data_IF_217729122497
#
_entry.id   IF_217729122497
#
_cell.length_a   1.000
_cell.length_b   1.000
_cell.length_c   1.000
_cell.angle_alpha   90.00
_cell.angle_beta   90.00
_cell.angle_gamma   90.00
#
_symmetry.space_group_name_H-M   'P 1'
#
loop_
_entity.id
_entity.type
_entity.pdbx_description
1 polymer ?
#
# COMPACT_ATOMS: atom_id res chain seq x y z
N UNK A 1 -25.29 17.92 9.24
CA UNK A 1 -26.62 17.45 8.97
C UNK A 1 -26.10 15.40 8.81
N UNK A 2 -27.66 15.05 9.81
CA UNK A 2 -27.59 13.75 10.20
C UNK A 2 -27.58 13.13 8.57
N UNK A 3 -26.90 12.04 7.84
CA UNK A 3 -27.57 11.46 6.76
C UNK A 3 -28.71 10.66 7.09
N UNK A 4 -30.04 10.67 6.73
CA UNK A 4 -31.40 10.46 7.24
C UNK A 4 -31.48 9.03 6.44
N UNK A 5 -30.63 8.84 5.26
CA UNK A 5 -31.07 7.44 5.08
C UNK A 5 -29.65 6.69 4.37
N UNK A 6 -28.92 6.02 5.38
CA UNK A 6 -28.06 5.09 5.31
C UNK A 6 -28.60 4.12 5.36
N UNK A 7 -28.27 3.02 4.57
CA UNK A 7 -29.30 1.42 4.63
C UNK A 7 -27.59 0.82 5.10
N UNK A 8 -27.87 -0.51 5.77
CA UNK A 8 -26.83 -1.19 5.71
C UNK A 8 -27.18 -2.91 5.71
N UNK A 9 -26.35 -3.04 4.96
CA UNK A 9 -26.38 -4.31 4.20
C UNK A 9 -24.88 -5.52 4.77
N UNK A 10 -25.40 -6.63 5.95
CA UNK A 10 -24.41 -7.19 5.98
C UNK A 10 -24.13 -8.32 5.01
N UNK A 11 -22.95 -8.61 4.46
CA UNK A 11 -22.55 -10.03 3.42
C UNK A 11 -22.24 -10.43 3.77
N UNK A 12 -22.10 -12.00 3.56
CA UNK A 12 -20.95 -13.12 3.75
C UNK A 12 -19.37 -12.54 3.02
N UNK A 13 -18.41 -12.94 3.62
CA UNK A 13 -17.19 -12.43 3.00
C UNK A 13 -16.89 -13.16 1.95
N UNK A 14 -16.43 -12.37 1.35
CA UNK A 14 -15.92 -13.19 -0.45
C UNK A 14 -14.38 -12.08 -0.35
N UNK A 15 -13.76 -12.96 -1.50
CA UNK A 15 -12.38 -12.01 -1.69
C UNK A 15 -12.52 -11.86 -3.47
N UNK A 16 -11.93 -12.83 -4.80
CA UNK A 16 -11.92 -12.81 -5.82
C UNK A 16 -13.17 -12.31 -6.64
N UNK A 17 -14.55 -13.16 -6.14
CA UNK A 17 -14.84 -13.01 -7.19
C UNK A 17 -16.47 -12.67 -6.41
N UNK A 18 -17.29 -11.82 -6.76
CA UNK A 18 -18.71 -11.17 -5.63
C UNK A 18 -19.66 -12.32 -6.48
N UNK A 19 -20.06 -12.72 -5.17
CA UNK A 19 -21.25 -13.35 -4.76
C UNK A 19 -22.32 -13.25 -6.23
N UNK A 20 -22.82 -13.71 -7.08
CA UNK A 20 -23.93 -13.27 -8.44
C UNK A 20 -24.94 -13.20 -7.72
N UNK A 21 -25.72 -13.50 -6.20
CA UNK A 21 -26.83 -13.07 -5.81
C UNK A 21 -26.49 -11.64 -5.23
N UNK A 22 -25.34 -11.27 -4.50
CA UNK A 22 -25.05 -9.99 -3.82
C UNK A 22 -24.74 -8.94 -4.96
N UNK A 23 -24.14 -9.97 -6.61
CA UNK A 23 -23.88 -8.61 -7.28
C UNK A 23 -25.32 -8.23 -7.68
N UNK A 24 -26.37 -8.92 -8.25
CA UNK A 24 -27.70 -8.74 -8.82
C UNK A 24 -28.45 -7.99 -7.89
N UNK A 25 -27.91 -8.14 -6.62
CA UNK A 25 -29.11 -7.25 -6.00
C UNK A 25 -28.56 -5.77 -5.68
N UNK A 26 -27.00 -5.84 -5.52
CA UNK A 26 -26.33 -4.36 -5.83
C UNK A 26 -26.77 -3.45 -7.03
N UNK A 27 -26.49 -4.45 -8.18
CA UNK A 27 -27.16 -3.86 -9.25
C UNK A 27 -28.68 -3.56 -9.38
N UNK A 28 -29.57 -3.78 -8.66
CA UNK A 28 -30.94 -3.67 -8.97
C UNK A 28 -30.75 -2.50 -7.93
N UNK A 29 -30.66 -2.19 -6.78
CA UNK A 29 -30.37 -1.20 -5.86
C UNK A 29 -29.45 0.14 -6.56
N UNK A 30 -28.47 0.10 -7.15
CA UNK A 30 -28.08 0.93 -7.78
C UNK A 30 -29.05 1.72 -8.90
N UNK A 31 -29.79 0.88 -9.27
CA UNK A 31 -30.49 1.36 -10.68
C UNK A 31 -31.75 1.75 -10.25
N UNK A 32 -32.71 1.25 -9.35
CA UNK A 32 -33.83 1.79 -8.51
C UNK A 32 -33.32 3.26 -7.64
N UNK A 33 -32.24 3.63 -6.92
CA UNK A 33 -31.41 4.73 -6.78
C UNK A 33 -30.97 5.63 -7.73
N UNK A 34 -30.34 5.39 -8.77
CA UNK A 34 -30.26 6.27 -9.69
C UNK A 34 -28.80 6.34 -9.12
N UNK A 35 -27.83 5.79 -8.75
CA UNK A 35 -26.63 5.89 -8.20
C UNK A 35 -25.69 5.83 -9.21
N UNK A 36 -24.99 7.22 -9.42
CA UNK A 36 -23.94 7.17 -10.20
C UNK A 36 -22.27 7.13 -10.14
N UNK A 37 -21.98 6.71 -8.89
CA UNK A 37 -20.61 6.32 -8.73
C UNK A 37 -20.74 5.72 -6.90
N UNK A 38 -19.31 5.26 -7.15
CA UNK A 38 -19.33 4.40 -5.55
C UNK A 38 -18.05 4.81 -5.35
N UNK A 39 -17.90 4.43 -4.05
CA UNK A 39 -16.90 4.47 -3.22
C UNK A 39 -16.48 3.22 -2.63
N UNK A 40 -15.55 2.66 -2.77
CA UNK A 40 -14.75 1.56 -2.56
C UNK A 40 -13.37 1.64 -2.04
N UNK A 41 -13.83 1.33 -0.38
CA UNK A 41 -13.04 1.23 0.78
C UNK A 41 -13.22 -0.33 1.73
N UNK A 42 -12.59 -1.10 1.11
CA UNK A 42 -12.53 -2.07 1.70
C UNK A 42 -11.19 -2.79 1.88
N UNK A 43 -11.24 -3.63 1.95
CA UNK A 43 -9.76 -4.61 2.48
C UNK A 43 -9.28 -4.72 0.78
N UNK A 44 -8.49 -4.64 0.27
CA UNK A 44 -7.80 -4.50 -1.15
C UNK A 44 -8.13 -5.93 -1.84
N UNK A 45 -7.93 -7.14 -1.16
CA UNK A 45 -8.30 -8.15 -1.77
C UNK A 45 -9.51 -8.59 -2.24
N UNK A 46 -10.55 -7.90 -2.06
CA UNK A 46 -11.82 -7.96 -2.68
C UNK A 46 -12.13 -6.08 -3.56
N UNK A 47 -11.38 -5.34 -3.84
CA UNK A 47 -11.33 -4.42 -4.37
C UNK A 47 -11.15 -4.33 -6.03
N UNK A 48 -11.00 -5.40 -6.79
CA UNK A 48 -10.50 -6.08 -8.51
C UNK A 48 -12.52 -6.33 -8.11
N UNK A 49 -13.19 -7.21 -7.53
CA UNK A 49 -14.33 -7.52 -7.84
C UNK A 49 -15.75 -6.80 -7.99
N UNK A 50 -14.95 -5.29 -6.98
CA UNK A 50 -15.81 -4.49 -6.72
C UNK A 50 -15.90 -3.26 -7.47
N UNK A 51 -14.38 -3.28 -8.32
CA UNK A 51 -14.02 -2.51 -9.37
C UNK A 51 -14.90 -2.78 -11.10
N UNK A 52 -14.62 -4.20 -11.11
CA UNK A 52 -15.28 -5.12 -11.66
C UNK A 52 -17.02 -4.77 -11.96
N UNK A 53 -17.63 -5.25 -11.08
CA UNK A 53 -18.46 -4.88 -10.77
C UNK A 53 -19.34 -3.20 -11.47
N UNK A 54 -18.36 -2.63 -10.53
CA UNK A 54 -18.89 -1.06 -10.90
C UNK A 54 -18.67 -0.75 -12.10
N UNK A 55 -17.77 -1.08 -13.40
CA UNK A 55 -17.02 -0.74 -14.04
C UNK A 55 -17.82 -1.09 -15.25
N UNK A 56 -18.85 -2.72 -14.94
CA UNK A 56 -19.72 -3.48 -15.83
C UNK A 56 -21.62 -1.73 -15.62
N UNK A 57 -21.41 -2.40 -14.45
CA UNK A 57 -22.66 -0.96 -14.10
C UNK A 57 -22.71 0.40 -14.62
N UNK A 58 -21.40 1.25 -15.01
CA UNK A 58 -20.93 2.05 -15.78
C UNK A 58 -21.44 2.92 -14.73
N UNK A 59 -20.62 2.85 -13.23
CA UNK A 59 -20.02 3.87 -12.35
C UNK A 59 -19.14 4.43 -12.35
N UNK A 60 -19.18 5.66 -11.57
CA UNK A 60 -18.05 6.48 -11.33
C UNK A 60 -17.41 5.71 -9.78
N UNK A 61 -15.83 5.71 -10.06
CA UNK A 61 -15.60 4.98 -8.79
C UNK A 61 -14.48 6.02 -8.13
N UNK A 62 -15.01 5.72 -6.85
CA UNK A 62 -12.96 6.24 -5.63
C UNK A 62 -12.96 4.96 -5.30
N UNK A 63 -11.86 4.80 -5.61
CA UNK A 63 -11.41 3.37 -4.40
C UNK A 63 -10.21 3.92 -4.03
N UNK A 64 -10.23 3.38 -2.66
CA UNK A 64 -8.81 3.57 -1.68
C UNK A 64 -7.64 2.42 -2.13
N UNK A 65 -6.80 3.03 -2.28
CA UNK A 65 -5.49 2.11 -2.69
C UNK A 65 -5.02 1.00 -1.54
N UNK A 66 -4.34 -0.25 -2.34
CA UNK A 66 -3.90 -0.26 -3.77
C UNK A 66 -5.07 -0.86 -4.72
N UNK A 67 -4.79 -0.14 -5.64
CA UNK A 67 -5.89 -0.86 -7.23
C UNK A 67 -6.34 -2.30 -6.99
N UNK A 68 -5.15 -3.22 -6.73
CA UNK A 68 -5.84 -4.78 -6.33
C UNK A 68 -4.15 -5.59 -5.39
N UNK A 69 -4.68 -6.58 -4.96
CA UNK A 69 -3.34 -7.07 -4.39
C UNK A 69 -4.00 -8.73 -4.04
N UNK A 70 -2.80 -9.71 -4.20
CA UNK A 70 -3.48 -10.94 -4.20
C UNK A 70 -2.77 -11.65 -2.57
N UNK A 71 -3.34 -12.96 -1.91
CA UNK A 71 -2.95 -13.23 -0.98
C UNK A 71 -1.65 -13.82 -1.03
N UNK A 72 -0.75 -14.15 -0.31
CA UNK A 72 1.03 -14.75 -0.43
C UNK A 72 1.85 -13.70 -1.44
N UNK A 73 1.32 -13.25 -1.90
CA UNK A 73 2.06 -12.22 -2.96
C UNK A 73 3.98 -11.99 -3.03
N UNK A 74 4.65 -12.21 -1.48
CA UNK A 74 5.68 -11.76 -1.12
C UNK A 74 6.21 -13.36 -1.29
N UNK A 75 5.39 -14.92 -1.16
CA UNK A 75 6.12 -15.60 -1.59
C UNK A 75 5.90 -16.75 -2.74
N UNK A 76 4.76 -16.39 -3.19
CA UNK A 76 3.80 -16.99 -4.32
C UNK A 76 3.95 -15.63 -6.13
N UNK A 77 5.09 -16.50 -6.62
CA UNK A 77 5.06 -15.62 -7.47
C UNK A 77 4.04 -15.40 -8.72
N UNK A 78 3.39 -16.20 -9.33
CA UNK A 78 2.22 -16.27 -9.50
C UNK A 78 0.92 -15.35 -9.17
N UNK A 79 0.69 -15.36 -7.85
CA UNK A 79 -0.25 -14.02 -7.28
C UNK A 79 0.54 -12.95 -7.72
N UNK A 80 2.04 -12.85 -7.81
CA UNK A 80 2.61 -11.40 -7.43
C UNK A 80 2.39 -10.77 -9.03
N UNK A 81 2.55 -11.46 -9.60
CA UNK A 81 2.42 -11.62 -11.24
C UNK A 81 1.24 -11.34 -11.62
N UNK A 82 0.36 -11.80 -10.92
CA UNK A 82 -1.49 -11.73 -11.61
C UNK A 82 -2.20 -10.43 -10.21
N UNK A 83 -0.86 -9.82 -9.72
CA UNK A 83 -1.14 -8.25 -9.75
C UNK A 83 -1.44 -7.43 -10.64
N UNK A 84 -0.24 -7.55 -11.23
CA UNK A 84 -0.15 -6.99 -12.74
C UNK A 84 -1.09 -7.08 -13.78
N UNK A 85 -1.83 -8.60 -13.59
CA UNK A 85 -2.76 -8.98 -14.85
C UNK A 85 -4.24 -8.29 -14.40
N UNK A 86 -4.42 -8.42 -12.88
CA UNK A 86 -5.76 -7.67 -12.17
C UNK A 86 -5.83 -5.86 -13.29
N UNK A 87 -4.24 -5.28 -12.90
CA UNK A 87 -4.74 -4.39 -13.21
C UNK A 87 -4.75 -4.03 -14.50
N UNK A 88 -4.26 -4.82 -15.51
CA UNK A 88 -4.59 -4.68 -16.90
C UNK A 88 -6.01 -5.02 -17.21
N UNK A 89 -6.09 -5.92 -16.66
CA UNK A 89 -8.06 -6.64 -16.45
C UNK A 89 -8.73 -4.68 -16.24
N UNK A 90 -8.51 -4.36 -15.42
CA UNK A 90 -9.70 -2.92 -14.72
C UNK A 90 -9.01 -2.18 -15.35
N UNK A 91 -7.68 -2.10 -16.30
CA UNK A 91 -7.90 -0.84 -17.23
C UNK A 91 -8.38 -1.14 -18.68
N UNK A 92 -8.24 -2.53 -19.21
CA UNK A 92 -8.92 -2.17 -20.26
C UNK A 92 -10.45 -2.06 -20.08
N UNK A 93 -11.20 -2.84 -18.93
CA UNK A 93 -12.60 -2.85 -19.05
C UNK A 93 -13.44 -1.20 -18.56
N UNK A 94 -12.08 -0.51 -17.96
CA UNK A 94 -12.32 1.25 -17.67
C UNK A 94 -12.08 1.79 -19.36
N UNK A 95 -11.04 0.99 -20.27
CA UNK A 95 -10.90 2.17 -21.17
C UNK A 95 -12.23 1.81 -22.16
N UNK A 96 -12.44 0.45 -22.17
CA UNK A 96 -13.80 0.54 -23.22
C UNK A 96 -15.30 0.64 -22.56
N UNK A 97 -15.51 0.96 -21.22
CA UNK A 97 -16.48 1.71 -20.93
C UNK A 97 -16.35 3.66 -21.69
N UNK A 98 -15.17 3.92 -21.43
CA UNK A 98 -15.10 5.68 -21.79
C UNK A 98 -15.69 5.40 -22.91
N UNK A 99 -15.43 4.34 -24.13
CA UNK A 99 -15.64 4.57 -25.67
C UNK A 99 -17.46 4.86 -25.36
N UNK A 100 -18.00 4.10 -24.20
CA UNK A 100 -19.89 4.18 -23.68
C UNK A 100 -20.24 5.22 -23.51
N UNK A 101 -19.76 5.47 -22.15
CA UNK A 101 -19.93 6.48 -21.58
C UNK A 101 -18.98 6.89 -20.37
N UNK A 102 -18.92 8.44 -20.44
CA UNK A 102 -17.64 9.01 -19.68
C UNK A 102 -18.19 8.82 -18.01
N UNK A 103 -16.96 8.14 -17.66
CA UNK A 103 -16.88 7.89 -16.20
C UNK A 103 -15.74 8.27 -15.94
N UNK A 104 -15.78 8.32 -14.08
CA UNK A 104 -14.45 8.50 -13.40
C UNK A 104 -13.92 7.13 -12.87
N UNK A 105 -12.62 6.98 -12.90
CA UNK A 105 -12.34 5.63 -12.24
C UNK A 105 -10.76 6.15 -11.55
N UNK A 106 -11.15 6.58 -9.96
CA UNK A 106 -9.68 7.72 -9.35
C UNK A 106 -9.71 6.70 -8.04
N UNK A 107 -7.80 6.27 -8.14
CA UNK A 107 -7.73 5.66 -6.84
C UNK A 107 -6.71 6.87 -5.82
N UNK A 108 -7.39 6.88 -4.21
CA UNK A 108 -7.28 7.50 -3.36
C UNK A 108 -6.03 7.86 -3.25
N UNK A 109 -4.91 8.38 -4.35
CA UNK A 109 -3.80 8.86 -4.12
C UNK A 109 -3.56 10.27 -3.78
N UNK A 110 -4.06 10.46 -2.25
CA UNK A 110 -4.25 11.61 -2.08
C UNK A 110 -3.13 12.73 -1.65
N UNK A 111 -1.86 11.79 -1.61
CA UNK A 111 -0.57 12.74 -1.42
C UNK A 111 -0.44 13.29 -3.02
N UNK A 112 -0.85 13.69 -4.03
CA UNK A 112 -0.51 13.96 -5.08
C UNK A 112 -1.38 15.09 -5.23
N UNK A 113 -2.28 15.47 -4.12
CA UNK A 113 -3.31 16.69 -3.98
C UNK A 113 -2.35 17.92 -2.52
N UNK A 114 -1.28 17.18 -1.78
CA UNK A 114 -1.39 17.76 -0.89
C UNK A 114 0.00 18.73 -1.39
N UNK A 115 -0.43 20.31 -0.76
CA UNK A 115 0.41 21.43 -1.33
C UNK A 115 1.86 21.10 -1.21
N UNK A 116 2.66 21.02 -0.51
CA UNK A 116 3.67 20.39 -0.29
C UNK A 116 4.45 19.97 -1.56
N UNK A 117 4.00 18.83 -1.66
CA UNK A 117 4.14 17.88 -3.05
C UNK A 117 4.20 18.68 -4.43
N UNK A 118 2.42 19.40 -4.56
CA UNK A 118 2.78 19.94 -5.59
C UNK A 118 3.55 21.30 -5.49
N UNK A 119 3.86 21.41 -4.85
CA UNK A 119 4.85 22.64 -4.85
C UNK A 119 6.37 22.92 -5.21
N UNK A 120 6.71 21.16 -4.75
CA UNK A 120 7.96 20.23 -5.70
C UNK A 120 7.94 19.64 -6.92
N UNK A 121 6.56 19.94 -7.13
CA UNK A 121 6.24 19.05 -8.83
C UNK A 121 6.58 20.42 -9.54
N UNK A 122 5.91 21.68 -9.23
CA UNK A 122 6.21 22.72 -10.04
C UNK A 122 7.49 23.38 -9.80
N UNK A 123 8.22 23.15 -9.00
CA UNK A 123 10.01 23.07 -8.99
C UNK A 123 10.54 22.72 -10.30
N UNK A 124 10.14 21.50 -10.05
CA UNK A 124 10.81 19.84 -10.68
C UNK A 124 10.81 20.43 -12.14
N UNK A 125 8.97 20.87 -12.32
CA UNK A 125 8.73 20.90 -13.81
C UNK A 125 9.77 22.67 -14.54
N UNK A 126 9.54 23.52 -13.29
CA UNK A 126 9.99 24.87 -13.61
C UNK A 126 11.97 24.62 -14.44
N UNK A 127 12.31 23.70 -13.35
CA UNK A 127 14.01 23.15 -13.88
C UNK A 127 14.18 22.46 -15.04
N UNK A 128 13.23 21.99 -15.08
CA UNK A 128 13.02 20.51 -16.32
C UNK A 128 12.82 21.65 -17.74
N UNK A 129 11.87 22.30 -17.28
CA UNK A 129 11.76 23.14 -19.17
C UNK A 129 12.80 24.35 -19.33
N UNK A 130 13.28 24.70 -18.00
CA UNK A 130 14.37 25.86 -18.00
C UNK A 130 15.94 25.03 -18.55
N UNK A 131 15.71 23.99 -18.69
CA UNK A 131 17.33 23.60 -18.51
C UNK A 131 17.43 22.20 -19.40
N UNK A 132 15.80 21.41 -19.61
CA UNK A 132 15.98 20.13 -19.93
C UNK A 132 16.49 19.37 -19.22
N UNK A 133 16.73 19.42 -18.29
CA UNK A 133 17.43 18.52 -17.21
C UNK A 133 16.05 17.79 -16.43
N UNK A 134 16.73 16.26 -16.69
CA UNK A 134 15.51 15.08 -16.15
C UNK A 134 15.88 14.61 -14.85
N UNK A 135 15.05 14.32 -13.90
CA UNK A 135 15.79 13.72 -12.74
C UNK A 135 16.11 12.36 -12.64
N UNK A 136 17.56 12.11 -12.26
CA UNK A 136 18.46 11.25 -11.91
C UNK A 136 18.45 10.22 -11.43
N UNK A 137 17.73 11.01 -10.07
CA UNK A 137 18.30 10.19 -8.62
C UNK A 137 17.12 10.18 -7.59
N UNK A 138 16.64 9.38 -7.19
CA UNK A 138 15.62 10.28 -6.46
C UNK A 138 15.83 8.78 -4.97
N UNK A 139 16.02 9.57 -3.63
CA UNK A 139 16.26 8.78 -2.43
C UNK A 139 14.48 8.85 -1.42
N UNK A 140 14.01 8.09 -1.28
CA UNK A 140 12.96 8.19 -0.82
C UNK A 140 12.57 7.40 0.78
N UNK A 141 12.26 7.55 1.34
CA UNK A 141 12.50 7.27 3.02
C UNK A 141 10.76 6.90 3.83
N UNK A 142 10.34 5.89 4.01
CA UNK A 142 9.08 5.97 4.90
C UNK A 142 9.39 5.20 6.11
N UNK A 143 9.42 5.53 7.28
CA UNK A 143 9.40 4.91 8.57
C UNK A 143 7.66 5.19 9.13
N UNK A 144 6.96 3.88 9.84
CA UNK A 144 5.67 3.91 10.29
C UNK A 144 6.43 4.64 12.02
N UNK A 145 7.62 4.61 12.13
CA UNK A 145 7.63 5.17 13.62
C UNK A 145 6.84 4.52 15.00
N UNK A 146 7.09 2.79 14.58
CA UNK A 146 6.45 1.91 15.90
C UNK A 146 7.06 0.91 15.63
N UNK A 147 6.97 0.84 16.83
CA UNK A 147 7.62 -0.40 17.63
C UNK A 147 6.63 -1.33 18.21
N UNK A 148 6.83 -2.74 17.38
CA UNK A 148 5.79 -3.77 17.31
C UNK A 148 5.88 -4.24 18.40
N UNK A 149 5.04 -5.25 19.38
CA UNK A 149 5.69 -6.19 20.18
C UNK A 149 5.42 -7.25 18.61
N UNK A 150 5.81 -8.40 19.24
CA UNK A 150 5.95 -9.86 18.43
C UNK A 150 4.56 -10.16 18.51
N UNK A 151 3.81 -9.77 19.87
CA UNK A 151 2.27 -10.34 19.60
C UNK A 151 1.54 -9.49 19.04
N UNK A 152 1.89 -7.99 19.16
CA UNK A 152 0.62 -7.47 18.05
C UNK A 152 1.02 -7.72 16.42
N UNK A 153 1.97 -7.92 16.24
CA UNK A 153 2.37 -8.71 14.67
C UNK A 153 0.88 -9.73 14.30
N UNK A 154 1.30 -10.77 15.41
CA UNK A 154 -0.01 -11.99 15.45
C UNK A 154 -1.54 -11.38 15.72
N UNK A 155 -1.74 -10.52 16.48
CA UNK A 155 -3.25 -10.36 16.77
C UNK A 155 -3.65 -9.05 15.79
N UNK A 156 -2.78 -8.51 14.79
CA UNK A 156 -3.56 -7.81 14.14
C UNK A 156 -3.75 -8.26 12.41
N UNK A 157 -5.10 -9.28 12.75
CA UNK A 157 -5.35 -9.90 11.33
C UNK A 157 -6.35 -9.02 10.44
N UNK A 158 -6.05 -7.76 11.01
CA UNK A 158 -6.43 -6.65 9.97
C UNK A 158 -5.65 -6.12 9.18
N UNK A 159 -4.15 -6.11 9.56
CA UNK A 159 -3.10 -6.01 8.87
C UNK A 159 -2.43 -6.66 7.74
N UNK A 160 -2.36 -5.86 6.71
CA UNK A 160 -1.95 -6.71 4.87
C UNK A 160 -0.83 -7.83 5.61
N UNK A 161 -0.17 -7.85 6.01
CA UNK A 161 0.98 -8.82 6.32
C UNK A 161 0.87 -10.13 6.61
N UNK A 162 -0.79 -9.86 7.44
CA UNK A 162 -1.47 -11.42 7.61
C UNK A 162 -1.75 -12.17 6.14
N UNK A 163 -2.14 -11.00 5.56
CA UNK A 163 -2.41 -11.68 4.18
C UNK A 163 -1.23 -12.44 3.22
N UNK A 164 -0.29 -11.86 3.63
CA UNK A 164 1.35 -12.57 2.65
C UNK A 164 1.70 -11.38 1.68
N UNK A 165 1.19 -10.15 1.95
CA UNK A 165 1.72 -9.04 1.22
C UNK A 165 1.69 -8.01 2.28
N UNK A 166 2.12 -6.63 2.04
CA UNK A 166 3.05 -5.79 3.30
C UNK A 166 3.25 -4.59 2.62
N UNK A 167 4.53 -4.08 3.16
CA UNK A 167 4.99 -2.59 3.18
C UNK A 167 5.04 -2.19 1.87
N UNK A 168 5.10 -2.76 1.01
CA UNK A 168 5.22 -2.61 -0.76
C UNK A 168 3.59 -1.91 -0.98
N UNK A 169 2.57 -2.88 -1.08
CA UNK A 169 1.26 -2.56 -1.04
C UNK A 169 0.92 -1.34 -0.52
N UNK A 170 0.86 -1.32 0.97
CA UNK A 170 -0.09 -0.81 1.76
C UNK A 170 0.40 1.03 1.79
N UNK A 171 1.43 0.93 2.76
CA UNK A 171 2.30 2.53 2.35
C UNK A 171 2.89 2.98 1.74
N UNK A 172 3.71 2.14 1.00
CA UNK A 172 4.73 1.83 -0.37
C UNK A 172 4.02 2.65 -1.25
N UNK A 173 2.80 1.99 -1.38
CA UNK A 173 1.67 2.88 -2.72
C UNK A 173 2.00 4.63 -3.08
N UNK A 174 1.62 4.49 -2.01
CA UNK A 174 2.03 6.49 -1.60
C UNK A 174 3.25 6.75 -1.97
N UNK A 175 3.91 6.20 -1.83
CA UNK A 175 5.80 6.77 -2.03
C UNK A 175 6.47 6.02 -3.53
N UNK A 176 5.71 5.00 -4.42
CA UNK A 176 5.96 4.43 -5.25
C UNK A 176 5.66 5.73 -6.21
N UNK A 177 4.11 5.94 -6.04
CA UNK A 177 3.36 7.24 -6.60
C UNK A 177 3.85 8.72 -6.40
N UNK A 178 4.84 8.91 -5.46
CA UNK A 178 5.03 10.11 -5.36
C UNK A 178 6.50 10.39 -6.51
N UNK A 179 7.25 9.25 -6.28
CA UNK A 179 8.68 9.20 -6.74
C UNK A 179 8.12 9.57 -8.33
N UNK A 180 7.08 8.39 -8.98
CA UNK A 180 6.50 8.25 -10.47
C UNK A 180 6.60 10.26 -10.64
N UNK A 181 5.10 10.47 -9.89
CA UNK A 181 4.94 12.30 -10.05
C UNK A 181 6.22 12.95 -9.81
N UNK A 182 7.15 12.83 -9.53
CA UNK A 182 8.47 13.53 -9.34
C UNK A 182 9.11 13.38 -10.54
N UNK A 183 9.33 12.26 -11.35
CA UNK A 183 9.92 11.89 -12.07
C UNK A 183 9.37 12.29 -13.21
N UNK A 184 8.17 11.84 -13.52
CA UNK A 184 7.05 12.47 -14.86
C UNK A 184 6.86 14.40 -14.59
N UNK A 185 7.25 14.89 -13.37
CA UNK A 185 7.20 16.26 -13.67
C UNK A 185 8.43 16.90 -14.24
N UNK A 186 9.54 16.78 -14.58
CA UNK A 186 10.52 17.22 -15.48
C UNK A 186 10.18 17.31 -16.78
N UNK A 187 9.48 16.38 -17.48
CA UNK A 187 8.02 16.79 -18.30
C UNK A 187 9.40 17.11 -20.00
N UNK A 188 10.77 16.28 -19.82
CA UNK A 188 11.50 15.91 -20.29
C UNK A 188 11.23 14.86 -21.31
N UNK A 189 9.93 14.45 -22.26
CA UNK A 189 9.72 13.00 -22.39
C UNK A 189 11.04 12.46 -23.66
N UNK A 190 11.58 13.16 -24.36
CA UNK A 190 12.89 12.60 -25.35
C UNK A 190 13.56 12.10 -24.43
N UNK A 191 13.95 12.16 -22.97
CA UNK A 191 14.84 11.82 -22.09
C UNK A 191 14.02 10.41 -20.41
N UNK A 192 12.84 10.26 -21.18
CA UNK A 192 12.27 9.36 -20.38
C UNK A 192 12.86 7.84 -20.62
N UNK A 193 12.88 6.98 -19.33
CA UNK A 193 13.48 5.81 -19.90
C UNK A 193 12.19 4.81 -20.43
N UNK A 194 12.67 3.90 -21.36
CA UNK A 194 11.92 2.87 -21.96
C UNK A 194 11.47 1.37 -21.15
N UNK A 195 12.38 1.39 -20.36
CA UNK A 195 12.68 0.12 -19.24
C UNK A 195 12.93 -0.09 -17.83
N UNK A 196 12.66 -0.75 -16.81
CA UNK A 196 13.46 -0.23 -15.76
C UNK A 196 13.61 -1.31 -15.22
N UNK A 197 14.63 -1.23 -14.56
CA UNK A 197 15.25 -2.81 -13.58
C UNK A 197 14.87 -2.81 -11.63
N UNK A 198 14.35 -3.74 -11.16
CA UNK A 198 14.38 -3.22 -10.07
C UNK A 198 14.92 -4.39 -9.03
N UNK A 199 15.66 -4.24 -8.06
CA UNK A 199 16.30 -5.22 -7.08
C UNK A 199 15.88 -5.30 -5.87
N UNK A 200 15.34 -5.46 -5.06
CA UNK A 200 14.99 -5.54 -3.86
C UNK A 200 15.37 -6.67 -2.65
N UNK A 201 15.21 -6.20 -1.67
CA UNK A 201 15.39 -7.31 -0.22
C UNK A 201 14.33 -6.25 0.46
N UNK A 202 13.63 -7.27 1.20
CA UNK A 202 12.51 -7.36 1.70
C UNK A 202 12.77 -8.38 3.33
N UNK A 203 12.30 -7.88 4.21
CA UNK A 203 12.10 -8.52 5.81
C UNK A 203 10.83 -8.83 6.03
N UNK A 204 10.52 -10.28 6.12
CA UNK A 204 9.42 -10.51 7.08
C UNK A 204 9.28 -10.92 8.64
N UNK A 205 8.08 -11.08 9.18
CA UNK A 205 8.44 -11.01 10.50
C UNK A 205 9.17 -12.28 11.26
N UNK A 206 9.67 -13.26 10.00
CA UNK A 206 10.23 -14.21 11.08
C UNK A 206 11.51 -13.77 10.67
N UNK A 207 12.39 -12.59 10.09
CA UNK A 207 13.39 -12.02 9.93
C UNK A 207 13.75 -11.30 10.93
N UNK A 208 12.69 -10.56 11.61
CA UNK A 208 12.27 -9.53 12.84
C UNK A 208 12.73 -10.50 14.10
N UNK A 209 11.86 -11.34 13.80
CA UNK A 209 12.04 -12.67 15.59
C UNK A 209 13.19 -12.97 15.30
N UNK A 210 13.73 -13.73 14.21
CA UNK A 210 15.15 -14.07 14.62
C UNK A 210 16.34 -13.01 14.71
N UNK A 211 16.61 -11.85 14.89
CA UNK A 211 17.20 -11.10 15.51
C UNK A 211 17.03 -10.52 16.69
N UNK A 212 15.51 -10.00 17.06
CA UNK A 212 15.11 -9.56 18.31
C UNK A 212 13.75 -10.64 18.73
N UNK A 213 14.81 -11.77 19.99
CA UNK A 213 13.86 -12.59 20.35
C UNK A 213 13.21 -12.78 21.53
N UNK A 214 12.48 -13.29 22.53
CA UNK A 214 11.74 -13.28 23.90
C UNK A 214 12.84 -12.61 24.98
N UNK A 215 14.33 -13.52 25.08
CA UNK A 215 15.55 -12.88 26.04
C UNK A 215 15.53 -11.21 25.95
N UNK A 216 15.69 -10.49 24.62
CA UNK A 216 15.78 -9.37 24.09
C UNK A 216 14.80 -8.51 25.03
N UNK A 217 13.43 -8.98 24.76
CA UNK A 217 12.63 -8.36 25.06
C UNK A 217 12.08 -8.13 27.24
N UNK A 218 12.72 -9.83 27.54
CA UNK A 218 12.70 -9.79 29.02
C UNK A 218 13.78 -9.13 29.34
N UNK A 219 15.02 -8.36 28.55
CA UNK A 219 16.02 -7.83 29.25
C UNK A 219 16.08 -6.53 29.18
N UNK A 220 14.71 -5.97 28.27
CA UNK A 220 14.32 -4.73 28.05
C UNK A 220 13.44 -3.94 28.89
N UNK A 221 12.63 -4.81 29.22
CA UNK A 221 10.86 -4.97 29.78
C UNK A 221 10.89 -5.55 31.01
N UNK A 222 11.68 -6.63 31.37
CA UNK A 222 11.47 -7.60 32.36
C UNK A 222 10.60 -8.55 32.23
N UNK A 223 9.86 -8.59 33.36
CA UNK A 223 8.68 -9.58 34.09
C UNK A 223 7.72 -8.63 33.06
N UNK A 224 7.25 -7.74 33.20
CA UNK A 224 6.18 -6.95 32.44
C UNK A 224 6.05 -7.58 30.96
N UNK A 225 7.06 -7.77 30.49
CA UNK A 225 7.07 -8.64 29.10
C UNK A 225 6.31 -9.34 28.73
N UNK A 226 6.03 -10.36 29.95
CA UNK A 226 4.69 -11.76 30.35
C UNK A 226 4.13 -11.51 30.17
N UNK A 227 3.48 -10.00 30.70
CA UNK A 227 1.64 -9.52 30.47
C UNK A 227 1.11 -9.78 28.96
N UNK A 228 2.19 -9.52 28.57
CA UNK A 228 1.98 -9.10 26.89
C UNK A 228 2.06 -10.54 25.83
N UNK A 229 3.44 -10.62 26.31
CA UNK A 229 3.54 -12.37 25.65
C UNK A 229 2.81 -13.43 25.81
N UNK A 230 2.27 -13.96 24.62
CA UNK A 230 1.43 -15.05 24.68
C UNK A 230 2.08 -16.37 24.12
N UNK A 231 2.97 -15.72 23.31
CA UNK A 231 3.58 -16.93 22.07
C UNK A 231 4.89 -16.91 22.36
N UNK A 232 5.43 -18.26 22.15
CA UNK A 232 7.23 -17.55 22.24
C UNK A 232 7.85 -17.83 21.01
N UNK A 233 8.77 -17.92 20.25
CA UNK A 233 9.42 -17.20 19.38
C UNK A 233 9.23 -18.31 18.03
N UNK A 234 8.90 -20.03 18.74
CA UNK A 234 8.91 -21.08 17.71
C UNK A 234 7.33 -20.60 17.39
N UNK A 235 6.48 -20.45 18.09
CA UNK A 235 5.22 -20.50 17.62
C UNK A 235 4.94 -18.96 16.83
N UNK A 236 5.52 -18.04 17.14
CA UNK A 236 5.25 -17.08 16.28
C UNK A 236 5.93 -17.05 14.83
N UNK A 237 6.95 -18.07 14.77
CA UNK A 237 7.85 -17.86 13.52
C UNK A 237 6.37 -18.81 12.84
N UNK A 238 6.37 -19.79 13.34
CA UNK A 238 5.29 -20.82 12.85
C UNK A 238 4.12 -19.79 12.31
N UNK A 239 3.43 -18.99 12.79
CA UNK A 239 2.09 -18.31 12.63
C UNK A 239 2.33 -17.16 11.56
N UNK A 240 3.87 -16.85 11.56
CA UNK A 240 4.31 -15.57 10.40
C UNK A 240 5.40 -16.25 9.35
N UNK A 241 4.68 -17.84 8.62
CA UNK A 241 5.86 -18.30 7.75
C UNK A 241 5.32 -17.61 6.91
N UNK A 242 3.94 -17.46 6.33
CA UNK A 242 3.51 -16.70 5.19
C UNK A 242 3.16 -15.00 5.11
N UNK A 243 3.51 -14.60 6.50
CA UNK A 243 3.06 -13.46 6.42
C UNK A 243 4.11 -12.19 5.01
N UNK A 244 3.34 -11.24 5.16
CA UNK A 244 3.89 -10.55 4.40
C UNK A 244 5.39 -9.65 4.52
N UNK A 245 5.81 -8.95 3.84
CA UNK A 245 7.16 -8.07 3.88
C UNK A 245 6.43 -6.84 5.19
N UNK A 246 7.72 -6.59 6.17
CA UNK A 246 7.38 -5.32 7.20
C UNK A 246 8.21 -4.43 6.71
N UNK A 247 9.77 -4.73 6.43
CA UNK A 247 10.42 -3.75 5.54
C UNK A 247 10.47 -4.13 4.04
N UNK A 248 11.24 -2.71 3.67
CA UNK A 248 11.40 -3.22 2.00
C UNK A 248 12.43 -2.10 1.79
N UNK A 249 13.48 -2.27 1.12
CA UNK A 249 15.07 -2.01 0.48
C UNK A 249 14.87 -1.87 -1.10
N UNK A 250 14.28 -0.79 -1.91
CA UNK A 250 14.61 -1.53 -3.38
C UNK A 250 15.58 -0.08 -3.47
N UNK A 251 16.31 -0.86 -5.12
CA UNK A 251 16.92 0.15 -6.01
C UNK A 251 15.92 -0.47 -7.58
N UNK A 252 15.79 0.58 -7.70
CA UNK A 252 14.91 0.72 -9.21
C UNK A 252 16.10 1.98 -9.93
N UNK A 253 17.06 0.92 -10.96
CA UNK A 253 17.52 1.46 -12.10
C UNK A 253 16.30 1.60 -13.43
N UNK A 254 16.31 3.09 -13.82
CA UNK A 254 15.72 3.09 -15.19
C UNK A 254 16.95 3.54 -15.93
N UNK A 255 16.10 2.66 -17.62
CA UNK A 255 17.20 2.62 -18.61
C UNK A 255 16.85 3.17 -19.89
N UNK A 256 17.61 3.49 -20.79
CA UNK A 256 16.97 4.56 -22.09
C UNK A 256 18.01 3.19 -23.20
N UNK A 257 17.38 2.77 -24.06
CA UNK A 257 18.95 2.71 -24.99
C UNK A 257 19.52 1.27 -24.24
N UNK A 258 19.02 0.23 -23.04
CA UNK A 258 19.83 -0.59 -22.62
C UNK A 258 21.08 -0.08 -21.25
N UNK A 259 20.71 1.47 -21.46
CA UNK A 259 21.91 2.42 -20.39
C UNK A 259 21.26 3.24 -19.62
N UNK A 260 21.89 2.89 -18.32
CA UNK A 260 21.14 3.34 -17.16
C UNK A 260 21.26 4.48 -17.01
N UNK A 261 20.20 5.35 -16.76
CA UNK A 261 20.37 6.61 -17.07
C UNK A 261 19.26 7.97 -15.72
N UNK A 262 18.86 6.47 -14.59
CA UNK A 262 18.00 7.13 -13.42
C UNK A 262 18.20 5.94 -12.23
N UNK A 263 18.50 6.48 -11.06
CA UNK A 263 18.34 5.28 -10.17
C UNK A 263 17.54 5.93 -8.93
N UNK A 264 16.63 5.37 -8.10
CA UNK A 264 15.41 5.65 -7.24
C UNK A 264 15.87 4.41 -6.16
N UNK A 265 16.08 5.06 -5.10
CA UNK A 265 16.33 3.99 -3.93
C UNK A 265 14.98 4.29 -2.57
N UNK A 266 14.41 3.18 -2.64
CA UNK A 266 13.44 2.94 -1.52
C UNK A 266 13.71 2.75 -0.58
N UNK A 267 13.16 3.01 0.94
CA UNK A 267 13.14 2.46 2.16
C UNK A 267 12.34 2.88 2.87
N UNK A 268 11.58 1.61 2.89
CA UNK A 268 10.22 1.64 3.95
C UNK A 268 10.73 0.46 5.04
N UNK A 269 10.40 1.20 5.84
CA UNK A 269 11.02 0.72 7.29
C UNK A 269 9.36 0.33 8.26
N UNK A 270 9.09 -0.62 8.99
CA UNK A 270 8.35 -0.85 10.40
C UNK A 270 8.69 0.04 11.13
N UNK A 271 9.76 -0.27 11.52
CA UNK A 271 10.48 -0.03 13.18
C UNK A 271 11.19 1.69 12.49
N UNK A 272 11.25 2.55 12.91
CA UNK A 272 11.38 3.78 12.31
C UNK A 272 12.05 4.57 13.25
N UNK A 273 13.06 5.62 13.30
CA UNK A 273 13.62 6.71 14.27
C UNK A 273 12.91 7.44 15.13
N UNK A 274 11.51 7.48 14.37
CA UNK A 274 10.49 8.63 14.83
C UNK A 274 9.56 7.42 15.68
N UNK A 275 9.73 8.01 16.93
CA UNK A 275 8.74 7.98 18.10
C UNK A 275 7.41 7.79 18.03
N UNK A 276 6.80 6.44 17.46
CA UNK A 276 5.45 6.46 17.60
C UNK A 276 4.68 6.44 18.83
N UNK A 277 5.10 5.76 19.75
CA UNK A 277 4.89 5.26 20.88
C UNK A 277 6.41 4.84 21.44
N UNK A 278 7.23 5.58 22.65
CA UNK A 278 8.01 5.11 23.42
C UNK A 278 7.75 4.72 24.35
N UNK A 279 8.13 3.26 24.50
CA UNK A 279 7.95 2.71 26.09
C UNK A 279 8.98 2.38 26.53
N UNK A 280 9.70 3.24 27.10
CA UNK A 280 10.76 3.10 28.35
C UNK A 280 10.65 1.73 29.01
N UNK A 281 11.85 1.47 29.45
CA UNK A 281 11.72 0.29 30.03
C UNK A 281 11.21 0.51 31.03
N UNK A 282 10.28 -0.34 31.76
CA UNK A 282 8.96 0.19 33.04
C UNK A 282 7.76 0.77 32.61
N UNK A 283 7.61 1.18 31.49
CA UNK A 283 6.14 1.79 31.46
C UNK A 283 5.07 0.73 31.20
N UNK A 284 4.07 1.73 30.67
CA UNK A 284 2.86 0.29 30.36
C UNK A 284 3.62 -0.52 28.70
N UNK A 285 3.42 -0.88 28.94
CA UNK A 285 3.61 -1.96 27.26
C UNK A 285 2.40 -1.35 26.48
N UNK A 286 1.31 -0.86 26.75
CA UNK A 286 0.68 -0.70 25.89
C UNK A 286 0.20 0.98 25.52
N UNK A 287 0.29 1.35 24.28
CA UNK A 287 -0.18 2.32 23.48
C UNK A 287 -0.23 3.69 23.96
N UNK A 288 1.28 4.21 23.78
CA UNK A 288 1.25 5.73 23.96
C UNK A 288 0.12 6.42 22.77
N UNK A 289 0.18 7.54 23.43
CA UNK A 289 -0.37 8.55 22.77
C UNK A 289 0.55 9.20 21.74
N UNK A 290 -0.02 8.91 20.43
CA UNK A 290 0.32 9.56 18.78
C UNK A 290 0.99 8.45 17.96
N UNK A 291 1.06 8.78 17.14
CA UNK A 291 1.83 7.76 16.02
C UNK A 291 2.52 9.13 15.34
N UNK A 292 3.52 8.88 15.27
CA UNK A 292 4.65 10.25 14.23
C UNK A 292 5.24 8.80 12.90
N UNK A 293 4.76 9.41 12.17
CA UNK A 293 5.08 8.60 10.79
C UNK A 293 6.14 9.79 9.98
N UNK A 294 7.68 9.53 9.57
CA UNK A 294 8.33 9.96 9.34
C UNK A 294 8.60 8.99 7.58
N UNK A 295 8.97 10.53 6.85
CA UNK A 295 9.12 10.16 5.35
C UNK A 295 9.99 11.28 4.97
N UNK A 296 10.54 11.23 3.71
CA UNK A 296 11.47 11.92 3.68
C UNK A 296 12.14 11.89 2.02
N UNK A 297 12.09 12.67 1.10
CA UNK A 297 12.34 12.06 0.15
C UNK A 297 13.73 13.54 -0.74
N UNK A 298 14.54 13.01 -1.32
CA UNK A 298 16.09 13.70 -1.75
C UNK A 298 16.27 13.39 -3.19
#
# INVERSE_FOLDING_TARGET
KKFEQTELWLIQPFTDIMPAEFSKRLSNFVREKEISGVIIATEPLVHKAYAEWALQNGLNILMDKPITTRVNAISDLSNAEGILDDYFILLEKYKKLQFEKETVFMINSHRRFHKGFQFVIDKIREVGEKTNCPITFIQAYHSDGQWRLPNEIVTQGYHPYCSGYGKASHSGYHIFDTIYQFYKAANVHEKFADTMEIVSSLIQPNGFFTQFNENDYLNIFGEKYNLVNQLNDEQLKQICSDFGEIDLSSIITLKKNEEPIANFNVNLIHNGFAGRTWLKPGDDLYKGNGRIKHESYN
#
